data_IF_721333898064
#
_entry.id   IF_721333898064
#
_cell.length_a   1.000
_cell.length_b   1.000
_cell.length_c   1.000
_cell.angle_alpha   90.00
_cell.angle_beta   90.00
_cell.angle_gamma   90.00
#
_symmetry.space_group_name_H-M   'P 1'
#
loop_
_entity.id
_entity.type
_entity.pdbx_description
1 polymer ?
#
# COMPACT_ATOMS: atom_id res chain seq x y z
N UNK A 1 41.11 34.78 -35.01
CA UNK A 1 40.19 35.81 -35.47
C UNK A 1 39.26 35.11 -35.76
N UNK A 2 38.19 34.63 -34.76
CA UNK A 2 37.73 35.26 -33.57
C UNK A 2 36.50 35.93 -34.26
N UNK A 3 34.88 35.52 -34.86
CA UNK A 3 33.67 36.19 -34.41
C UNK A 3 32.93 35.16 -34.12
N UNK A 4 32.95 36.23 -32.57
CA UNK A 4 31.54 36.17 -31.70
C UNK A 4 29.95 36.77 -32.08
N UNK A 5 28.86 35.50 -32.12
CA UNK A 5 27.78 35.88 -32.07
C UNK A 5 27.42 35.79 -31.01
N UNK A 6 27.60 37.49 -30.23
CA UNK A 6 26.69 37.71 -29.52
C UNK A 6 25.24 37.90 -30.21
N UNK A 7 24.04 36.66 -30.10
CA UNK A 7 23.13 37.10 -29.74
C UNK A 7 22.65 37.41 -28.50
N UNK A 8 21.99 38.58 -28.12
CA UNK A 8 21.40 39.15 -27.08
C UNK A 8 19.98 37.96 -26.69
N UNK A 9 20.26 37.83 -26.13
CA UNK A 9 19.03 37.07 -24.94
C UNK A 9 17.91 38.60 -25.35
N UNK A 10 17.16 38.11 -25.66
CA UNK A 10 15.20 38.99 -25.84
C UNK A 10 15.16 38.87 -24.02
N UNK A 11 15.31 40.07 -23.15
CA UNK A 11 14.73 39.51 -21.92
C UNK A 11 13.31 39.48 -22.11
N UNK A 12 13.46 37.96 -21.25
CA UNK A 12 11.86 37.80 -21.26
C UNK A 12 10.92 38.82 -20.80
N UNK A 13 10.45 39.73 -20.85
CA UNK A 13 9.57 40.61 -20.10
C UNK A 13 8.69 40.07 -19.06
N UNK A 14 8.85 40.36 -17.68
CA UNK A 14 8.58 39.71 -16.36
C UNK A 14 7.39 40.53 -16.17
N UNK A 15 5.86 40.08 -16.81
CA UNK A 15 4.51 40.47 -16.00
C UNK A 15 4.29 39.34 -14.55
N UNK A 16 4.38 41.01 -13.88
CA UNK A 16 3.74 40.40 -12.48
C UNK A 16 2.18 40.87 -12.41
N UNK A 17 1.28 39.41 -11.43
CA UNK A 17 0.16 39.66 -11.46
C UNK A 17 -0.65 39.68 -10.40
N UNK A 18 -1.21 41.04 -9.88
CA UNK A 18 -1.25 41.81 -8.42
C UNK A 18 -3.03 41.87 -8.21
N UNK A 19 -2.93 41.59 -7.29
CA UNK A 19 -4.67 41.67 -6.35
C UNK A 19 -4.69 43.40 -5.33
N UNK A 20 -5.18 44.37 -5.96
CA UNK A 20 -4.93 45.13 -5.07
C UNK A 20 -6.34 45.56 -4.60
N UNK A 21 -6.37 45.34 -3.42
CA UNK A 21 -7.80 44.99 -2.36
C UNK A 21 -7.86 46.53 -1.82
N UNK A 22 -8.97 46.90 -1.54
CA UNK A 22 -9.65 48.24 -0.43
C UNK A 22 -10.62 47.66 0.11
N UNK A 23 -10.43 47.31 1.66
CA UNK A 23 -11.68 47.12 2.28
C UNK A 23 -11.38 47.94 3.50
N UNK A 24 -12.06 48.12 4.80
CA UNK A 24 -12.74 48.70 5.58
C UNK A 24 -11.33 49.14 6.72
N UNK A 25 -10.21 47.94 6.30
CA UNK A 25 -9.21 48.28 7.59
C UNK A 25 -7.97 48.58 6.64
N UNK A 26 -8.07 49.43 5.31
CA UNK A 26 -6.98 49.79 4.05
C UNK A 26 -6.72 49.26 3.12
N UNK A 27 -6.59 49.71 2.12
CA UNK A 27 -5.68 49.28 0.67
C UNK A 27 -4.17 48.39 0.93
N UNK A 28 -4.18 47.44 0.25
CA UNK A 28 -2.99 46.60 0.12
C UNK A 28 -2.87 45.80 -1.33
N UNK A 29 -1.16 45.99 -1.46
CA UNK A 29 -1.21 45.26 -2.97
C UNK A 29 -0.96 43.57 -2.73
N UNK A 30 -1.35 42.80 -3.49
CA UNK A 30 -0.87 41.25 -3.44
C UNK A 30 -0.28 40.61 -4.65
N UNK A 31 0.94 40.43 -4.48
CA UNK A 31 1.76 39.77 -5.32
C UNK A 31 1.02 38.50 -5.58
N UNK A 32 0.64 38.04 -6.61
CA UNK A 32 -0.21 36.54 -6.91
C UNK A 32 1.17 35.97 -7.30
N UNK A 33 1.84 35.09 -7.32
CA UNK A 33 3.38 34.08 -6.88
C UNK A 33 3.03 32.39 -6.70
N UNK A 34 1.66 32.39 -6.20
CA UNK A 34 1.38 30.93 -5.68
C UNK A 34 0.57 30.53 -6.80
N UNK A 35 0.11 28.79 -6.90
CA UNK A 35 -0.85 28.01 -7.75
C UNK A 35 -2.53 28.32 -7.39
N UNK A 36 -2.80 28.99 -6.42
CA UNK A 36 -3.75 28.68 -6.14
C UNK A 36 -3.90 29.69 -4.34
N UNK A 37 -4.74 30.69 -4.55
CA UNK A 37 -5.34 31.08 -3.20
C UNK A 37 -6.43 30.88 -3.00
N UNK A 38 -7.34 30.81 -1.67
CA UNK A 38 -8.56 31.11 -1.13
C UNK A 38 -8.76 32.66 -0.38
N UNK A 39 -10.02 33.40 -1.00
CA UNK A 39 -10.19 34.39 -0.61
C UNK A 39 -11.31 34.45 0.54
N UNK A 40 -11.25 34.92 1.43
CA UNK A 40 -12.24 35.25 2.07
C UNK A 40 -11.95 36.47 3.59
N UNK A 41 -12.99 35.83 4.80
CA UNK A 41 -12.65 37.07 6.04
C UNK A 41 -11.92 35.83 7.26
N UNK A 42 -12.07 34.26 6.97
CA UNK A 42 -11.06 33.69 7.58
C UNK A 42 -9.79 33.82 7.47
N UNK A 43 -8.82 33.88 8.54
CA UNK A 43 -7.38 34.18 8.71
C UNK A 43 -6.13 33.63 7.64
N UNK A 44 -7.07 32.66 8.22
CA UNK A 44 -6.23 30.90 7.13
C UNK A 44 -6.58 31.22 6.09
N UNK A 45 -7.10 31.95 5.13
CA UNK A 45 -6.82 32.33 3.79
C UNK A 45 -5.80 32.56 3.40
N UNK A 46 -5.57 32.22 1.99
CA UNK A 46 -4.18 33.19 1.09
C UNK A 46 -4.55 34.48 0.88
N UNK A 47 -6.04 34.98 0.99
CA UNK A 47 -6.14 36.44 0.66
C UNK A 47 -7.22 36.38 1.80
N UNK A 48 -7.11 36.86 2.83
CA UNK A 48 -7.63 37.65 3.90
C UNK A 48 -8.49 38.84 3.41
N UNK A 49 -9.70 38.66 3.10
CA UNK A 49 -10.32 40.15 3.25
C UNK A 49 -11.49 40.20 4.83
N UNK A 50 -10.99 41.66 4.98
CA UNK A 50 -11.07 41.89 6.34
C UNK A 50 -12.49 42.89 6.58
N UNK A 51 -13.47 42.16 5.93
CA UNK A 51 -14.82 42.38 6.71
C UNK A 51 -15.35 41.60 6.79
N UNK A 52 -16.86 41.94 7.47
CA UNK A 52 -17.45 41.04 8.36
C UNK A 52 -18.91 40.57 7.16
N UNK A 53 -18.73 41.09 6.17
CA UNK A 53 -20.43 40.95 5.50
C UNK A 53 -19.73 40.05 4.27
N UNK A 54 -18.34 39.81 3.90
CA UNK A 54 -17.39 38.69 3.01
C UNK A 54 -17.73 37.53 4.01
N UNK A 55 -17.97 36.36 2.79
CA UNK A 55 -17.88 34.86 3.64
C UNK A 55 -16.77 34.22 4.26
N UNK A 56 -17.11 33.57 4.81
CA UNK A 56 -15.46 33.04 5.99
C UNK A 56 -14.34 32.68 5.21
N UNK A 57 -14.91 31.31 3.77
CA UNK A 57 -14.54 31.13 2.50
C UNK A 57 -15.36 31.78 1.26
N UNK A 58 -15.09 32.36 0.51
CA UNK A 58 -15.39 33.54 -0.48
C UNK A 58 -14.99 33.07 -1.96
N UNK A 59 -14.17 32.87 -2.03
CA UNK A 59 -13.73 32.32 -3.36
C UNK A 59 -12.31 31.80 -3.26
N UNK A 60 -12.04 31.07 -4.71
CA UNK A 60 -10.57 30.29 -4.98
C UNK A 60 -10.30 31.12 -6.32
N UNK A 61 -9.28 31.62 -5.63
CA UNK A 61 -8.19 31.95 -7.18
C UNK A 61 -7.15 30.72 -7.41
N UNK A 62 -7.08 30.25 -9.03
CA UNK A 62 -6.43 28.95 -9.53
C UNK A 62 -5.48 29.81 -10.87
N UNK A 63 -4.42 29.50 -10.35
CA UNK A 63 -3.36 30.01 -11.58
C UNK A 63 -3.43 28.47 -12.90
N UNK A 64 -3.42 29.26 -13.42
CA UNK A 64 -3.94 28.55 -15.20
C UNK A 64 -2.27 28.84 -15.66
N UNK A 65 -1.67 27.82 -16.19
CA UNK A 65 -0.41 27.99 -17.29
C UNK A 65 -1.14 28.45 -18.51
N UNK A 66 -0.44 29.37 -19.44
CA UNK A 66 -0.74 29.50 -20.99
C UNK A 66 0.24 28.84 -21.03
N UNK A 67 0.06 27.52 -22.06
CA UNK A 67 0.98 26.67 -22.92
C UNK A 67 1.81 27.94 -23.83
N UNK A 68 2.74 27.39 -24.16
CA UNK A 68 3.73 27.49 -25.43
C UNK A 68 4.22 29.21 -24.93
N UNK A 69 3.88 29.46 -24.03
CA UNK A 69 4.12 31.02 -23.55
C UNK A 69 5.15 31.02 -22.08
N UNK A 70 5.63 31.42 -21.45
CA UNK A 70 6.29 31.65 -20.02
C UNK A 70 5.25 32.57 -19.20
N UNK A 71 4.07 32.49 -19.54
CA UNK A 71 3.12 33.27 -18.88
C UNK A 71 1.89 32.17 -18.39
N UNK A 72 0.55 33.23 -17.32
CA UNK A 72 0.35 32.21 -16.65
C UNK A 72 -1.19 33.67 -16.46
N UNK A 73 -2.03 33.10 -16.16
CA UNK A 73 -3.76 33.99 -15.99
C UNK A 73 -4.31 33.27 -14.53
N UNK A 74 -4.86 33.62 -14.05
CA UNK A 74 -5.67 33.53 -12.73
C UNK A 74 -7.63 33.36 -13.19
N UNK A 75 -7.77 32.24 -12.66
CA UNK A 75 -9.51 32.22 -12.98
C UNK A 75 -9.66 32.09 -11.03
N UNK A 76 -10.76 33.17 -11.00
CA UNK A 76 -11.19 33.43 -10.06
C UNK A 76 -13.05 32.07 -9.97
N UNK A 77 -12.98 31.85 -8.80
CA UNK A 77 -14.14 31.00 -8.58
C UNK A 77 -14.99 31.27 -7.30
N UNK A 78 -15.96 31.38 -7.65
CA UNK A 78 -16.98 31.85 -6.25
C UNK A 78 -17.25 30.36 -5.68
N UNK A 79 -17.33 30.58 -4.28
CA UNK A 79 -17.06 29.94 -2.98
C UNK A 79 -15.78 28.66 -2.89
N UNK A 80 -15.90 27.52 -1.79
CA UNK A 80 -15.03 27.00 -1.53
C UNK A 80 -14.47 25.43 -2.24
N UNK A 81 -13.31 25.14 -1.78
CA UNK A 81 -12.85 23.94 -2.52
C UNK A 81 -13.77 23.00 -2.21
N UNK A 82 -14.75 23.19 -0.99
CA UNK A 82 -15.80 21.83 -1.17
C UNK A 82 -17.37 21.97 -1.79
N UNK A 83 -16.91 22.88 -3.07
CA UNK A 83 -18.03 23.72 -3.48
C UNK A 83 -19.54 24.33 -2.86
N UNK A 84 -19.45 24.80 -1.76
CA UNK A 84 -20.25 25.93 -1.42
C UNK A 84 -20.02 27.01 -1.64
N UNK A 85 -20.77 27.98 -2.05
CA UNK A 85 -21.38 29.59 -2.63
C UNK A 85 -20.93 30.13 -1.86
N UNK A 86 -20.21 31.34 -1.85
CA UNK A 86 -20.27 32.23 -1.20
C UNK A 86 -21.88 33.13 -0.88
N UNK A 87 -22.04 34.06 -0.23
CA UNK A 87 -23.59 34.55 0.18
C UNK A 87 -23.55 35.56 -0.55
N UNK A 88 -22.47 36.30 -0.86
CA UNK A 88 -23.28 37.66 -1.85
C UNK A 88 -22.56 37.31 -3.55
N UNK A 89 -22.27 36.30 -3.93
CA UNK A 89 -21.51 36.48 -5.03
C UNK A 89 -20.25 36.66 -5.84
N UNK A 90 -19.76 36.50 -6.62
CA UNK A 90 -18.86 37.45 -7.31
C UNK A 90 -19.29 38.39 -7.74
N UNK A 91 -19.25 39.70 -8.36
CA UNK A 91 -19.44 40.49 -9.02
C UNK A 91 -18.22 41.15 -9.67
N UNK A 92 -18.13 40.75 -10.98
CA UNK A 92 -16.63 41.31 -11.59
C UNK A 92 -17.71 42.41 -12.80
N UNK A 93 -16.90 43.47 -12.89
CA UNK A 93 -17.44 44.83 -13.58
C UNK A 93 -18.92 44.78 -14.05
N UNK A 94 -19.49 44.93 -12.84
CA UNK A 94 -20.85 44.93 -12.71
C UNK A 94 -21.57 43.74 -13.12
N UNK A 95 -20.98 42.45 -13.11
CA UNK A 95 -21.95 41.27 -13.70
C UNK A 95 -21.32 40.07 -12.49
N UNK A 96 -22.56 39.40 -12.02
CA UNK A 96 -22.35 38.00 -11.44
C UNK A 96 -21.82 36.92 -12.07
N UNK A 97 -20.83 36.57 -11.78
CA UNK A 97 -19.79 35.44 -12.03
C UNK A 97 -19.80 34.27 -11.09
N UNK A 98 -19.94 32.82 -11.56
CA UNK A 98 -19.42 31.26 -10.72
C UNK A 98 -18.32 31.12 -11.04
N UNK A 99 -17.75 31.61 -12.07
CA UNK A 99 -16.45 31.37 -12.43
C UNK A 99 -15.87 32.52 -13.76
N UNK A 100 -14.77 33.27 -13.56
CA UNK A 100 -14.19 34.23 -14.19
C UNK A 100 -13.10 34.09 -14.62
N UNK A 101 -12.26 33.94 -16.14
CA UNK A 101 -10.34 34.22 -16.09
C UNK A 101 -10.20 35.72 -16.03
N UNK A 102 -9.51 36.19 -15.09
CA UNK A 102 -8.96 37.83 -14.87
C UNK A 102 -8.10 38.51 -15.88
N UNK A 103 -8.67 39.15 -16.23
CA UNK A 103 -8.37 40.35 -16.77
C UNK A 103 -7.66 41.54 -16.68
N UNK A 104 -6.38 42.34 -17.11
CA UNK A 104 -6.04 43.27 -16.77
C UNK A 104 -7.17 44.40 -16.64
N UNK A 105 -7.10 44.69 -14.95
CA UNK A 105 -8.31 45.82 -15.09
C UNK A 105 -9.30 45.72 -14.57
N UNK A 106 -9.83 43.74 -14.36
CA UNK A 106 -10.77 43.31 -13.70
C UNK A 106 -11.17 43.94 -12.43
N UNK A 107 -12.13 44.69 -12.10
CA UNK A 107 -13.08 45.19 -10.42
C UNK A 107 -13.79 44.20 -10.36
N UNK A 108 -13.48 43.72 -9.11
CA UNK A 108 -14.08 42.70 -8.34
C UNK A 108 -14.19 43.08 -7.31
N UNK A 109 -16.14 42.65 -6.76
CA UNK A 109 -17.06 43.19 -5.42
C UNK A 109 -17.27 42.03 -5.02
N UNK A 110 -16.49 42.00 -3.28
CA UNK A 110 -16.88 40.44 -3.25
C UNK A 110 -17.71 41.22 -1.70
N UNK A 111 -17.77 42.83 -1.36
CA UNK A 111 -19.67 42.96 -0.68
C UNK A 111 -19.43 44.54 -1.02
N UNK A 112 -20.47 45.01 -0.37
CA UNK A 112 -20.43 47.07 -0.15
C UNK A 112 -19.34 47.26 -0.06
N UNK A 113 -18.26 46.97 1.02
CA UNK A 113 -17.62 47.83 1.58
C UNK A 113 -16.12 47.07 1.34
N UNK A 114 -15.95 46.29 0.48
CA UNK A 114 -15.14 45.02 -0.11
C UNK A 114 -14.69 44.94 -1.51
N UNK A 115 -13.75 45.43 -2.15
CA UNK A 115 -13.60 45.45 -3.76
C UNK A 115 -11.68 44.89 -3.98
N UNK A 116 -11.66 44.46 -5.12
CA UNK A 116 -10.75 44.32 -5.41
C UNK A 116 -10.57 44.56 -6.94
N UNK A 117 -8.86 45.36 -7.46
CA UNK A 117 -8.92 45.31 -9.01
C UNK A 117 -7.69 44.23 -9.27
N UNK A 118 -7.77 43.54 -10.24
CA UNK A 118 -6.85 42.52 -10.54
C UNK A 118 -5.78 43.50 -12.13
N UNK A 119 -4.59 43.22 -11.62
CA UNK A 119 -3.79 44.32 -12.79
C UNK A 119 -2.64 43.08 -13.26
N UNK A 120 -2.39 43.32 -14.36
CA UNK A 120 -1.06 42.49 -14.39
C UNK A 120 0.08 43.98 -15.32
N UNK A 121 0.75 43.97 -14.15
CA UNK A 121 1.97 44.84 -14.59
C UNK A 121 3.20 44.27 -14.41
N UNK A 122 4.03 45.64 -15.16
CA UNK A 122 6.18 44.77 -15.51
C UNK A 122 6.35 45.58 -14.47
N UNK A 123 6.49 46.65 -13.53
CA UNK A 123 6.66 47.01 -12.42
C UNK A 123 5.83 47.12 -10.89
N UNK A 124 5.99 46.43 -9.95
CA UNK A 124 4.99 46.97 -8.26
C UNK A 124 4.93 48.18 -8.53
N UNK A 125 5.35 49.10 -8.83
CA UNK A 125 4.92 50.43 -8.41
C UNK A 125 4.30 51.03 -9.48
N UNK A 126 3.68 49.89 -10.82
CA UNK A 126 2.70 50.87 -11.72
C UNK A 126 1.13 50.41 -11.27
N UNK A 127 0.94 49.42 -10.25
CA UNK A 127 -0.49 48.82 -9.32
C UNK A 127 -0.97 50.22 -8.88
N UNK A 128 -2.26 50.32 -9.18
CA UNK A 128 -3.56 51.30 -9.04
C UNK A 128 -4.08 50.66 -8.31
N UNK A 129 -5.14 51.30 -7.05
CA UNK A 129 -6.20 51.16 -6.19
C UNK A 129 -7.10 51.00 -6.54
N UNK A 130 -7.99 50.42 -6.66
CA UNK A 130 -9.68 50.77 -6.92
C UNK A 130 -10.20 51.97 -5.78
N UNK A 131 -10.49 53.40 -7.07
CA UNK A 131 -10.73 53.62 -6.79
C UNK A 131 -10.16 55.62 -7.09
N UNK A 132 -8.78 55.25 -7.61
CA UNK A 132 -8.28 56.22 -8.22
C UNK A 132 -8.51 56.28 -9.69
N UNK A 133 -9.80 56.99 -9.77
CA UNK A 133 -9.89 57.71 -11.82
C UNK A 133 -9.14 59.06 -11.41
N UNK A 134 -8.39 58.94 -12.84
CA UNK A 134 -8.12 59.46 -13.93
C UNK A 134 -7.98 58.72 -15.15
N UNK A 135 -8.94 58.47 -15.11
CA UNK A 135 -9.27 57.15 -16.28
C UNK A 135 -8.84 56.95 -17.58
N UNK A 136 -8.57 58.17 -18.23
CA UNK A 136 -8.62 58.77 -19.35
C UNK A 136 -7.15 59.17 -19.88
N UNK A 137 -6.28 59.01 -19.17
CA UNK A 137 -4.78 59.08 -19.55
C UNK A 137 -3.63 58.05 -19.87
N UNK A 138 -4.08 57.05 -19.09
CA UNK A 138 -3.50 55.23 -19.26
C UNK A 138 -4.51 54.58 -21.00
N UNK A 139 -5.31 54.94 -20.96
CA UNK A 139 -5.87 54.70 -22.30
C UNK A 139 -4.69 54.36 -23.19
N UNK A 140 -4.30 55.84 -23.63
CA UNK A 140 -3.98 56.06 -25.06
C UNK A 140 -2.64 56.02 -25.56
N UNK A 141 -1.61 55.23 -24.62
CA UNK A 141 -0.46 54.75 -24.64
C UNK A 141 -0.28 53.52 -24.81
N UNK A 142 -1.09 52.45 -24.09
CA UNK A 142 -1.39 51.16 -24.23
C UNK A 142 -2.16 50.46 -25.61
N UNK A 143 -2.31 51.04 -26.64
CA UNK A 143 -2.31 50.72 -28.09
C UNK A 143 -1.84 50.29 -29.07
N UNK A 144 -0.39 49.81 -28.64
CA UNK A 144 0.63 49.62 -29.36
C UNK A 144 1.36 48.28 -29.68
N UNK A 145 1.10 47.18 -28.50
CA UNK A 145 1.39 46.01 -28.38
C UNK A 145 0.33 45.47 -27.57
N UNK A 146 -0.66 44.99 -27.90
CA UNK A 146 -1.64 43.86 -26.83
C UNK A 146 -1.61 42.78 -27.72
N UNK A 147 -0.82 41.11 -27.04
CA UNK A 147 -1.17 40.07 -28.22
C UNK A 147 -2.88 39.96 -27.80
N UNK A 148 -3.43 39.92 -28.45
CA UNK A 148 -4.67 39.70 -28.56
C UNK A 148 -4.96 38.32 -28.95
N UNK A 149 -4.93 37.73 -27.42
CA UNK A 149 -5.86 36.04 -27.80
C UNK A 149 -7.45 35.82 -28.07
N UNK A 150 -7.52 35.64 -29.12
CA UNK A 150 -9.04 35.85 -29.82
C UNK A 150 -9.45 34.67 -28.98
N UNK A 151 -11.05 34.85 -28.90
CA UNK A 151 -11.67 33.92 -28.00
C UNK A 151 -11.82 32.52 -28.58
N UNK A 152 -11.45 31.88 -29.76
CA UNK A 152 -10.87 31.12 -30.25
C UNK A 152 -9.69 30.01 -29.38
N UNK A 153 -8.74 31.34 -28.81
CA UNK A 153 -7.24 30.66 -28.07
C UNK A 153 -7.81 30.46 -26.90
N UNK A 154 -8.73 30.88 -26.24
CA UNK A 154 -9.16 30.99 -24.73
C UNK A 154 -10.08 29.43 -24.54
N UNK A 155 -10.96 28.71 -25.86
CA UNK A 155 -11.33 27.67 -25.70
C UNK A 155 -10.58 26.61 -25.87
N UNK A 156 -9.33 26.87 -26.16
CA UNK A 156 -7.91 26.00 -26.47
C UNK A 156 -7.58 25.57 -24.96
N UNK A 157 -7.38 26.56 -24.01
CA UNK A 157 -6.74 26.88 -22.51
C UNK A 157 -7.73 26.30 -21.59
N UNK A 158 -8.85 26.50 -22.14
CA UNK A 158 -9.91 25.28 -21.17
C UNK A 158 -9.90 23.67 -21.09
N UNK A 159 -9.85 23.24 -22.60
CA UNK A 159 -8.95 22.01 -23.32
C UNK A 159 -8.17 21.96 -22.98
N UNK A 160 -6.67 22.44 -23.08
CA UNK A 160 -5.70 21.95 -22.19
C UNK A 160 -5.32 21.46 -20.86
N UNK A 161 -6.40 22.45 -20.01
CA UNK A 161 -6.37 22.31 -18.24
C UNK A 161 -7.40 21.37 -18.25
N UNK A 162 -8.54 20.61 -18.88
CA UNK A 162 -9.29 19.59 -18.92
C UNK A 162 -8.42 18.40 -19.47
N UNK A 163 -7.92 18.40 -20.41
CA UNK A 163 -6.61 17.08 -20.96
C UNK A 163 -5.43 17.46 -19.84
N UNK A 164 -5.23 17.75 -19.42
CA UNK A 164 -3.93 17.89 -18.16
C UNK A 164 -4.98 17.30 -17.26
N UNK A 165 -5.97 17.50 -16.89
CA UNK A 165 -6.92 16.63 -15.73
C UNK A 165 -7.01 15.48 -16.03
N UNK A 166 -7.31 15.32 -16.92
CA UNK A 166 -8.04 14.29 -17.97
C UNK A 166 -6.88 13.06 -18.03
N UNK A 167 -5.68 13.81 -18.12
CA UNK A 167 -4.50 13.10 -18.05
C UNK A 167 -3.89 11.72 -16.83
N UNK A 168 -4.48 12.49 -15.85
CA UNK A 168 -4.04 12.12 -14.61
C UNK A 168 -4.54 10.37 -14.54
N UNK A 169 -5.44 10.30 -14.99
CA UNK A 169 -6.12 8.46 -14.70
C UNK A 169 -5.35 8.08 -15.57
N UNK A 170 -5.33 8.45 -16.70
CA UNK A 170 -4.94 7.70 -18.09
C UNK A 170 -3.24 8.10 -17.87
N UNK A 171 -2.42 8.48 -17.22
CA UNK A 171 -1.09 8.10 -16.80
C UNK A 171 -0.66 7.47 -15.30
N UNK A 172 -1.69 6.99 -15.07
CA UNK A 172 -1.70 6.41 -13.52
C UNK A 172 -1.46 4.78 -13.81
N UNK A 173 -0.11 4.32 -13.47
CA UNK A 173 -0.11 3.07 -13.44
C UNK A 173 -0.78 1.91 -12.86
N UNK A 174 -1.40 2.29 -11.82
CA UNK A 174 -2.85 1.27 -11.61
C UNK A 174 -4.05 1.19 -12.14
N UNK A 175 -4.62 0.46 -12.57
CA UNK A 175 -5.70 0.05 -12.43
C UNK A 175 -6.52 0.79 -12.16
N UNK A 176 -7.51 1.70 -13.32
CA UNK A 176 -9.02 2.94 -12.58
C UNK A 176 -10.07 2.28 -13.91
N UNK A 177 -11.14 1.97 -13.11
CA UNK A 177 -12.23 1.94 -14.23
C UNK A 177 -13.70 2.66 -13.37
N UNK A 178 -14.34 2.86 -13.98
CA UNK A 178 -15.63 3.39 -14.00
C UNK A 178 -17.12 2.95 -14.32
N UNK A 179 -17.46 2.50 -13.72
CA UNK A 179 -18.81 1.92 -14.06
C UNK A 179 -20.26 2.54 -13.61
N UNK A 180 -21.38 2.91 -13.97
CA UNK A 180 -22.87 3.43 -14.07
C UNK A 180 -23.07 1.84 -13.34
N UNK A 181 -24.53 2.96 -12.66
CA UNK A 181 -25.18 1.81 -11.49
C UNK A 181 -26.02 0.92 -12.57
N UNK A 182 -26.34 1.03 -13.63
CA UNK A 182 -26.40 -0.76 -14.49
C UNK A 182 -25.41 -1.47 -14.67
N UNK A 183 -24.16 -0.93 -13.86
CA UNK A 183 -23.21 -2.06 -14.13
C UNK A 183 -22.09 -2.04 -15.62
N UNK A 184 -22.20 -1.30 -16.15
CA UNK A 184 -21.98 -0.69 -18.10
C UNK A 184 -20.65 -0.06 -17.43
N UNK A 185 -19.41 -0.35 -18.22
CA UNK A 185 -18.33 0.31 -18.16
C UNK A 185 -18.27 1.29 -18.93
N UNK A 186 -18.33 2.75 -18.13
CA UNK A 186 -18.30 4.18 -18.28
C UNK A 186 -16.71 5.10 -18.70
N UNK A 187 -15.69 4.20 -18.05
CA UNK A 187 -14.30 4.54 -18.76
C UNK A 187 -13.10 3.15 -17.90
N UNK A 188 -12.34 3.86 -18.66
CA UNK A 188 -11.20 2.50 -17.84
C UNK A 188 -9.90 3.30 -18.53
N UNK A 189 -8.99 3.89 -17.22
CA UNK A 189 -7.68 4.05 -17.95
C UNK A 189 -6.91 2.97 -18.87
N UNK A 190 -5.20 3.31 -19.44
CA UNK A 190 -4.87 2.22 -20.15
C UNK A 190 -4.27 1.08 -19.03
N UNK A 191 -4.33 1.50 -18.00
CA UNK A 191 -3.42 0.37 -17.06
C UNK A 191 -4.98 -0.67 -17.31
N UNK A 192 -5.86 -0.47 -16.91
CA UNK A 192 -6.57 -1.22 -16.72
C UNK A 192 -7.52 -1.93 -17.96
N UNK A 193 -6.89 -1.22 -18.89
CA UNK A 193 -7.73 -1.60 -20.76
C UNK A 193 -6.50 -2.75 -21.06
N UNK A 194 -4.95 -2.62 -20.98
CA UNK A 194 -4.29 -3.21 -21.39
C UNK A 194 -3.88 -4.50 -20.22
N UNK A 195 -4.45 -4.50 -18.76
CA UNK A 195 -4.14 -6.15 -17.65
C UNK A 195 -5.49 -6.45 -17.53
N UNK A 196 -6.84 -6.37 -17.79
CA UNK A 196 -7.81 -6.33 -17.89
C UNK A 196 -8.70 -6.52 -19.41
N UNK A 197 -7.84 -6.96 -20.53
CA UNK A 197 -8.89 -6.36 -22.39
C UNK A 197 -9.93 -7.64 -22.15
N UNK A 198 -10.45 -8.26 -21.12
CA UNK A 198 -11.50 -9.34 -21.61
C UNK A 198 -12.92 -8.69 -20.66
N UNK A 199 -12.41 -7.14 -19.67
CA UNK A 199 -13.37 -6.70 -19.20
C UNK A 199 -14.84 -6.71 -19.84
N UNK A 200 -14.74 -6.33 -21.13
CA UNK A 200 -15.60 -5.92 -21.84
C UNK A 200 -16.52 -6.95 -22.48
N UNK A 201 -16.06 -8.30 -22.84
CA UNK A 201 -16.86 -9.31 -22.81
C UNK A 201 -17.17 -9.93 -21.92
N UNK A 202 -16.85 -10.20 -20.80
CA UNK A 202 -16.84 -10.60 -19.71
C UNK A 202 -18.40 -10.14 -18.64
N UNK A 203 -17.93 -8.72 -18.80
CA UNK A 203 -18.94 -7.54 -18.28
C UNK A 203 -19.11 -8.25 -16.54
N UNK A 204 -20.39 -8.27 -16.23
CA UNK A 204 -20.55 -8.82 -14.66
C UNK A 204 -20.36 -10.21 -14.63
N UNK A 205 -19.57 -10.64 -15.34
CA UNK A 205 -19.08 -12.32 -15.29
C UNK A 205 -17.48 -11.87 -14.65
N UNK A 206 -16.67 -10.66 -15.23
CA UNK A 206 -15.38 -10.50 -14.21
C UNK A 206 -15.60 -10.57 -13.18
N UNK A 207 -14.72 -10.80 -12.39
CA UNK A 207 -14.38 -10.79 -11.02
C UNK A 207 -14.23 -9.22 -10.21
N UNK A 208 -13.68 -8.79 -10.56
CA UNK A 208 -13.71 -7.02 -10.66
C UNK A 208 -15.26 -6.42 -10.14
N UNK A 209 -16.37 -6.53 -11.46
CA UNK A 209 -17.18 -6.39 -11.69
C UNK A 209 -18.03 -7.38 -10.60
N UNK A 210 -18.16 -8.35 -10.88
CA UNK A 210 -19.19 -9.22 -10.07
C UNK A 210 -20.02 -8.93 -8.75
N UNK A 211 -20.61 -9.05 -8.67
CA UNK A 211 -21.56 -8.29 -7.28
C UNK A 211 -21.49 -6.70 -6.75
N UNK A 212 -20.86 -5.97 -7.53
CA UNK A 212 -20.10 -4.38 -7.42
C UNK A 212 -21.41 -3.68 -7.49
N UNK A 213 -22.18 -3.53 -8.24
CA UNK A 213 -23.41 -2.75 -8.31
C UNK A 213 -24.16 -3.04 -6.80
N UNK A 214 -24.47 -4.59 -6.61
CA UNK A 214 -25.45 -4.94 -5.60
C UNK A 214 -24.34 -4.28 -4.30
N UNK A 215 -23.76 -4.77 -4.33
CA UNK A 215 -22.58 -4.31 -3.17
C UNK A 215 -23.05 -2.74 -3.00
N UNK A 216 -22.57 -1.70 -3.77
CA UNK A 216 -22.71 -0.25 -3.84
C UNK A 216 -24.29 0.06 -3.06
N UNK A 217 -25.31 -0.80 -3.76
CA UNK A 217 -26.56 -0.49 -3.52
C UNK A 217 -27.16 -1.07 -2.62
N UNK A 218 -26.48 -2.21 -1.97
CA UNK A 218 -26.97 -2.60 -0.07
C UNK A 218 -26.08 -1.66 0.51
N UNK A 219 -25.29 -0.83 0.09
CA UNK A 219 -24.50 0.58 1.28
C UNK A 219 -24.47 1.65 1.28
N UNK A 220 -25.80 2.10 0.02
CA UNK A 220 -26.07 3.45 0.40
C UNK A 220 -26.85 3.76 0.94
N UNK A 221 -27.41 2.53 2.15
CA UNK A 221 -28.22 3.41 3.73
C UNK A 221 -27.80 3.23 4.53
N UNK A 222 -26.20 3.05 4.48
CA UNK A 222 -24.84 3.11 5.38
C UNK A 222 -24.45 4.59 5.32
N UNK A 223 -23.66 5.21 5.85
CA UNK A 223 -22.86 6.51 5.65
C UNK A 223 -21.36 6.69 5.11
N UNK A 224 -21.19 5.32 4.24
CA UNK A 224 -20.13 4.85 3.75
C UNK A 224 -19.99 4.91 2.19
N UNK A 225 -19.74 5.94 1.68
CA UNK A 225 -19.87 5.78 0.10
C UNK A 225 -18.41 5.52 -0.75
N UNK A 226 -17.62 4.86 0.31
CA UNK A 226 -16.18 4.18 -0.15
C UNK A 226 -16.30 3.07 0.93
N UNK A 227 -15.89 1.48 0.01
CA UNK A 227 -15.35 0.16 0.84
C UNK A 227 -14.02 -0.23 -0.44
N UNK A 228 -13.44 -1.17 0.26
CA UNK A 228 -12.80 -1.78 -0.20
C UNK A 228 -13.02 -3.33 -0.27
N UNK A 229 -12.51 -4.32 -1.43
CA UNK A 229 -12.76 -6.07 -1.60
C UNK A 229 -11.33 -6.12 -2.11
N UNK A 230 -10.91 -7.43 -1.30
CA UNK A 230 -10.02 -8.16 -2.64
C UNK A 230 -10.59 -8.81 -3.35
N UNK A 231 -10.06 -8.90 -4.69
CA UNK A 231 -10.81 -9.80 -5.58
C UNK A 231 -9.40 -10.69 -6.22
N UNK A 232 -9.06 -11.49 -6.68
CA UNK A 232 -8.25 -12.75 -7.24
C UNK A 232 -8.94 -12.21 -8.98
N UNK A 233 -7.51 -11.61 -10.35
CA UNK A 233 -7.68 -11.76 -11.51
C UNK A 233 -6.89 -12.69 -11.57
N UNK A 234 -6.87 -13.55 -12.76
CA UNK A 234 -5.59 -14.09 -13.29
C UNK A 234 -4.45 -14.74 -12.50
N UNK A 235 -5.01 -15.32 -10.95
CA UNK A 235 -3.66 -15.63 -10.21
C UNK A 235 -2.99 -14.48 -9.50
N UNK A 236 -3.43 -13.63 -9.61
CA UNK A 236 -3.21 -12.03 -8.99
C UNK A 236 -4.13 -11.42 -7.72
N UNK A 237 -3.92 -11.31 -6.94
CA UNK A 237 -4.48 -10.58 -6.43
C UNK A 237 -4.71 -9.02 -6.01
N UNK A 238 -5.86 -8.43 -6.21
CA UNK A 238 -6.12 -6.83 -5.67
C UNK A 238 -6.83 -6.66 -4.35
N UNK A 239 -6.35 -5.45 -4.57
CA UNK A 239 -7.37 -4.91 -3.19
C UNK A 239 -7.91 -3.59 -4.63
N UNK A 240 -9.40 -4.10 -4.67
CA UNK A 240 -10.23 -3.31 -5.52
C UNK A 240 -11.16 -2.18 -4.25
N UNK A 241 -10.24 -0.79 -4.39
CA UNK A 241 -11.36 0.03 -3.34
C UNK A 241 -12.31 0.97 -4.82
N UNK A 242 -13.60 0.79 -3.49
CA UNK A 242 -14.90 0.94 -4.70
C UNK A 242 -15.28 2.37 -3.93
N UNK A 243 -15.56 3.32 -5.05
CA UNK A 243 -16.04 5.00 -4.35
C UNK A 243 -17.47 5.46 -5.16
N UNK A 244 -18.62 5.07 -4.00
CA UNK A 244 -19.91 5.48 -4.93
C UNK A 244 -19.98 6.99 -5.40
N UNK A 245 -20.62 7.51 -6.54
CA UNK A 245 -20.79 8.94 -6.56
C UNK A 245 -22.10 9.46 -6.83
N UNK A 246 -23.00 9.67 -5.88
CA UNK A 246 -24.76 9.81 -5.76
C UNK A 246 -24.43 10.47 -6.99
N UNK A 247 -24.35 11.98 -6.87
CA UNK A 247 -24.52 12.99 -7.78
C UNK A 247 -24.12 12.45 -9.25
N UNK A 248 -23.79 11.71 -9.45
CA UNK A 248 -23.60 11.31 -11.59
C UNK A 248 -23.86 9.94 -11.33
N UNK A 249 -24.15 9.33 -10.37
CA UNK A 249 -24.56 8.19 -10.26
C UNK A 249 -23.57 6.86 -10.65
N UNK A 250 -22.53 7.42 -11.12
CA UNK A 250 -20.94 6.43 -11.09
C UNK A 250 -20.47 5.59 -9.73
N UNK A 251 -20.13 4.30 -10.31
CA UNK A 251 -18.76 3.90 -9.22
C UNK A 251 -17.43 3.76 -9.83
N UNK A 252 -16.97 4.74 -8.96
CA UNK A 252 -15.58 4.52 -9.32
C UNK A 252 -14.43 3.61 -8.56
N UNK A 253 -13.72 2.66 -9.20
CA UNK A 253 -12.85 2.05 -8.63
C UNK A 253 -11.44 1.84 -9.07
N UNK A 254 -10.86 1.83 -8.30
CA UNK A 254 -8.85 1.77 -8.62
C UNK A 254 -8.44 0.31 -7.52
N UNK A 255 -7.54 -0.20 -8.45
CA UNK A 255 -7.01 -1.10 -7.93
C UNK A 255 -5.39 -1.70 -7.29
N UNK A 256 -5.37 -1.80 -6.47
CA UNK A 256 -3.73 -2.23 -5.93
C UNK A 256 -3.32 -3.71 -5.97
N UNK A 257 -2.50 -3.72 -6.99
CA UNK A 257 -1.50 -5.04 -6.64
C UNK A 257 -1.28 -5.11 -5.30
N UNK A 258 -1.79 -6.53 -4.60
CA UNK A 258 -1.19 -6.65 -3.67
C UNK A 258 -0.70 -8.11 -3.25
N UNK A 259 -0.41 -8.50 -4.72
CA UNK A 259 0.67 -10.19 -4.70
C UNK A 259 1.11 -10.50 -3.98
N UNK A 260 2.12 -9.80 -4.14
CA UNK A 260 3.33 -9.83 -3.57
C UNK A 260 3.21 -9.87 -1.89
N UNK A 261 2.45 -8.58 -1.50
CA UNK A 261 2.39 -8.32 0.12
C UNK A 261 1.49 -9.51 0.97
N UNK A 262 0.95 -10.25 -0.24
CA UNK A 262 -0.14 -11.15 0.38
C UNK A 262 0.84 -12.70 0.08
N UNK A 263 2.06 -13.33 -0.45
CA UNK A 263 2.55 -13.59 -0.82
C UNK A 263 3.43 -13.66 0.50
N UNK A 264 3.88 -12.93 0.82
CA UNK A 264 5.50 -12.61 1.64
C UNK A 264 4.18 -12.57 2.97
N UNK A 265 3.19 -12.19 3.65
CA UNK A 265 2.09 -12.35 4.33
C UNK A 265 2.31 -14.04 4.81
N UNK A 266 1.78 -14.85 4.10
CA UNK A 266 1.71 -16.10 3.56
C UNK A 266 2.73 -17.04 4.39
N UNK A 267 4.24 -16.62 3.09
CA UNK A 267 5.26 -16.84 3.87
C UNK A 267 6.00 -16.68 5.63
N UNK A 268 5.36 -15.53 5.73
CA UNK A 268 5.85 -14.73 7.34
C UNK A 268 5.11 -15.61 8.00
N UNK A 269 3.77 -15.87 7.59
CA UNK A 269 2.50 -17.16 8.72
C UNK A 269 3.44 -18.83 8.40
N UNK A 270 3.44 -19.12 7.26
CA UNK A 270 4.29 -19.95 7.20
C UNK A 270 5.41 -21.05 8.22
N UNK A 271 6.42 -19.31 7.87
CA UNK A 271 7.67 -19.46 8.59
C UNK A 271 7.48 -19.76 10.38
N UNK A 272 6.42 -18.62 10.80
CA UNK A 272 6.33 -18.77 11.75
C UNK A 272 6.03 -19.76 12.91
N UNK A 273 5.44 -20.95 11.67
CA UNK A 273 4.93 -22.40 12.35
C UNK A 273 5.87 -23.41 11.58
N UNK A 274 7.09 -23.05 10.86
CA UNK A 274 7.74 -24.20 10.05
C UNK A 274 9.16 -23.55 10.32
N UNK A 275 10.16 -24.78 10.13
CA UNK A 275 11.75 -24.18 9.23
C UNK A 275 11.85 -24.12 8.28
N UNK A 276 12.30 -23.17 8.26
CA UNK A 276 12.79 -22.34 6.75
C UNK A 276 13.08 -22.56 5.81
N UNK A 277 14.56 -23.90 6.63
CA UNK A 277 15.18 -24.86 5.75
C UNK A 277 14.81 -26.13 5.34
N UNK A 278 14.17 -26.72 6.27
CA UNK A 278 13.94 -28.03 5.64
C UNK A 278 12.41 -28.21 5.79
N UNK A 279 10.94 -27.42 5.95
CA UNK A 279 9.95 -27.09 6.21
C UNK A 279 9.16 -27.97 7.08
N UNK A 280 9.87 -28.66 7.66
CA UNK A 280 9.72 -29.45 9.26
C UNK A 280 8.39 -28.31 9.77
N UNK A 281 7.90 -28.55 10.73
CA UNK A 281 7.21 -28.16 11.88
C UNK A 281 7.87 -27.50 12.51
N UNK A 282 8.14 -26.50 13.09
CA UNK A 282 8.90 -25.52 13.81
C UNK A 282 9.01 -26.12 15.46
N UNK A 283 9.77 -25.80 16.51
CA UNK A 283 9.52 -25.77 17.78
C UNK A 283 8.33 -25.18 18.00
N UNK A 284 7.72 -23.58 17.84
CA UNK A 284 6.40 -23.36 18.05
C UNK A 284 5.23 -24.03 18.09
N UNK A 285 5.26 -24.82 16.78
CA UNK A 285 4.23 -25.45 16.12
C UNK A 285 3.89 -27.08 16.50
N UNK A 286 4.86 -27.74 17.20
CA UNK A 286 5.02 -28.98 17.97
C UNK A 286 4.63 -28.46 19.30
N UNK A 287 5.08 -27.53 19.85
CA UNK A 287 4.73 -27.57 21.83
C UNK A 287 3.25 -27.02 21.16
N UNK A 288 2.25 -26.13 20.37
CA UNK A 288 1.04 -25.97 20.33
C UNK A 288 0.60 -27.04 20.14
N UNK A 289 0.91 -28.41 18.86
CA UNK A 289 0.01 -29.84 18.43
C UNK A 289 0.32 -30.45 19.64
N UNK A 290 1.23 -30.49 20.33
CA UNK A 290 1.58 -31.36 21.67
C UNK A 290 0.44 -30.72 22.84
N UNK A 291 0.58 -29.85 23.44
CA UNK A 291 -0.16 -29.37 24.17
C UNK A 291 -2.02 -29.70 23.57
N UNK A 292 -2.66 -29.05 22.43
CA UNK A 292 -3.41 -29.71 21.86
C UNK A 292 -3.62 -31.48 22.66
N UNK A 293 -2.76 -31.93 21.71
CA UNK A 293 -3.00 -33.69 21.72
C UNK A 293 -2.80 -33.76 23.13
N UNK A 294 -2.36 -33.43 23.98
CA UNK A 294 -2.63 -33.72 25.76
C UNK A 294 -4.03 -33.83 25.77
N UNK A 295 -4.08 -32.17 25.64
CA UNK A 295 -5.73 -32.37 26.26
C UNK A 295 -7.01 -33.23 25.53
N UNK A 296 -6.62 -34.06 23.79
CA UNK A 296 -7.44 -34.74 23.65
C UNK A 296 -6.92 -36.29 24.32
N UNK A 297 -6.10 -36.21 24.43
CA UNK A 297 -5.44 -37.86 25.30
C UNK A 297 -5.83 -37.95 26.50
N UNK A 298 -6.05 -36.98 27.06
CA UNK A 298 -6.53 -36.68 28.37
C UNK A 298 -7.89 -37.37 28.61
N UNK A 299 -8.63 -36.74 27.49
CA UNK A 299 -10.31 -37.27 27.57
C UNK A 299 -10.58 -39.04 26.89
N UNK A 300 -9.36 -39.11 26.15
CA UNK A 300 -9.88 -40.76 25.33
C UNK A 300 -8.53 -41.85 25.98
N UNK A 301 -8.18 -41.39 26.57
CA UNK A 301 -7.08 -42.28 27.37
C UNK A 301 -6.05 -42.84 26.60
N UNK A 302 -5.77 -41.86 25.45
CA UNK A 302 -4.60 -42.03 24.73
C UNK A 302 -3.01 -42.03 25.35
N UNK A 303 -2.04 -42.72 24.75
CA UNK A 303 -0.63 -42.98 25.19
C UNK A 303 -0.23 -42.47 24.22
N UNK A 304 0.96 -41.60 24.40
CA UNK A 304 1.96 -40.86 23.61
C UNK A 304 3.03 -40.78 23.82
N UNK A 305 4.46 -41.30 22.80
CA UNK A 305 5.67 -40.97 23.35
C UNK A 305 6.34 -39.95 22.03
N UNK A 306 7.56 -38.75 23.23
CA UNK A 306 8.10 -38.03 22.37
C UNK A 306 9.10 -38.65 22.48
N UNK A 307 9.80 -38.38 21.43
CA UNK A 307 11.13 -38.60 20.81
C UNK A 307 12.07 -37.58 20.67
N UNK A 308 13.24 -36.74 21.75
CA UNK A 308 14.16 -36.12 21.43
C UNK A 308 15.18 -37.04 20.44
N UNK A 309 15.84 -36.06 19.59
CA UNK A 309 17.06 -36.75 18.79
C UNK A 309 17.47 -35.56 18.14
N UNK A 310 19.23 -35.70 18.37
CA UNK A 310 20.28 -35.30 18.13
C UNK A 310 21.28 -35.68 17.07
N UNK A 311 21.73 -35.57 16.15
CA UNK A 311 22.50 -36.18 14.92
C UNK A 311 23.92 -36.02 15.50
N UNK A 312 24.76 -37.07 16.10
CA UNK A 312 25.73 -37.38 16.38
C UNK A 312 26.79 -36.80 15.03
N UNK A 313 27.37 -36.21 15.66
CA UNK A 313 29.20 -35.27 14.69
C UNK A 313 28.45 -34.56 13.85
N UNK A 314 26.93 -33.41 13.75
CA UNK A 314 26.84 -32.64 12.84
C UNK A 314 27.45 -31.62 12.69
N UNK A 315 28.12 -30.96 13.54
CA UNK A 315 29.39 -30.28 13.76
C UNK A 315 30.42 -30.51 12.86
N UNK A 316 31.26 -31.58 12.67
CA UNK A 316 31.98 -32.04 12.63
C UNK A 316 31.90 -31.48 11.04
N UNK A 317 31.10 -32.26 10.44
CA UNK A 317 30.40 -32.47 8.68
C UNK A 317 30.32 -30.35 8.74
N UNK A 318 30.21 -29.35 9.53
CA UNK A 318 29.55 -28.34 9.06
C UNK A 318 31.41 -28.01 9.19
N UNK A 319 32.18 -28.10 10.22
CA UNK A 319 33.25 -27.44 10.12
C UNK A 319 34.50 -28.21 8.98
N UNK A 320 34.19 -29.65 8.45
CA UNK A 320 35.08 -29.83 7.97
C UNK A 320 34.84 -29.87 5.83
N UNK A 321 33.55 -29.55 6.02
CA UNK A 321 32.52 -29.76 4.64
C UNK A 321 31.88 -28.29 4.05
N UNK A 322 31.98 -27.49 5.65
CA UNK A 322 31.32 -26.09 5.09
C UNK A 322 29.27 -26.27 5.87
N UNK A 323 28.46 -25.21 6.00
CA UNK A 323 27.39 -24.83 6.53
C UNK A 323 26.58 -25.93 5.12
N UNK A 324 26.54 -25.59 3.75
CA UNK A 324 25.73 -25.81 2.78
C UNK A 324 25.96 -27.32 2.78
N UNK A 325 27.17 -27.90 2.79
CA UNK A 325 26.80 -29.66 3.17
C UNK A 325 26.10 -29.79 4.20
N UNK A 326 26.41 -29.32 5.34
CA UNK A 326 25.02 -30.03 6.51
C UNK A 326 24.09 -29.66 6.41
N UNK A 327 23.62 -28.26 5.71
CA UNK A 327 21.83 -27.85 5.16
C UNK A 327 21.41 -28.54 4.51
N UNK A 328 22.21 -29.57 3.47
CA UNK A 328 21.93 -31.07 2.82
C UNK A 328 21.38 -31.67 3.26
N UNK A 329 22.39 -32.03 4.17
CA UNK A 329 22.53 -33.30 5.07
C UNK A 329 21.13 -33.39 6.24
N UNK A 330 20.45 -32.08 6.66
CA UNK A 330 19.45 -31.61 7.34
C UNK A 330 18.00 -32.31 6.67
N UNK A 331 18.08 -31.60 5.43
CA UNK A 331 17.25 -31.96 4.08
C UNK A 331 16.56 -33.37 3.94
N UNK A 332 18.11 -34.05 3.66
CA UNK A 332 18.20 -35.56 3.67
C UNK A 332 17.58 -36.65 4.74
N UNK A 333 17.80 -35.76 5.82
CA UNK A 333 17.35 -36.61 6.88
C UNK A 333 15.94 -36.31 7.34
N UNK A 334 15.34 -35.14 6.97
CA UNK A 334 13.95 -34.52 6.37
C UNK A 334 12.70 -35.54 5.26
N UNK A 335 13.69 -35.88 4.33
CA UNK A 335 13.38 -36.73 3.71
C UNK A 335 13.34 -38.83 4.17
N UNK A 336 14.16 -39.15 5.04
CA UNK A 336 14.50 -40.24 5.42
C UNK A 336 13.41 -40.91 6.48
N UNK A 337 13.99 -39.94 7.49
CA UNK A 337 12.79 -40.29 8.73
C UNK A 337 11.23 -40.16 8.72
N UNK A 338 10.63 -39.46 7.90
CA UNK A 338 9.34 -39.70 7.56
C UNK A 338 8.68 -40.82 6.94
N UNK A 339 9.32 -41.43 6.55
CA UNK A 339 9.29 -42.74 6.03
C UNK A 339 9.34 -44.27 6.74
N UNK A 340 9.04 -43.58 7.88
CA UNK A 340 8.89 -44.60 9.17
C UNK A 340 7.44 -44.18 10.13
N UNK A 341 7.09 -42.87 9.71
CA UNK A 341 5.74 -42.23 10.63
C UNK A 341 4.53 -43.25 10.33
N UNK A 342 3.55 -42.90 10.98
CA UNK A 342 2.45 -43.15 10.33
C UNK A 342 1.91 -41.23 10.38
N UNK A 343 0.41 -41.04 9.75
CA UNK A 343 -0.24 -40.48 9.45
C UNK A 343 -0.56 -39.49 10.45
N UNK A 344 -0.86 -39.78 11.84
CA UNK A 344 -0.40 -39.17 12.83
C UNK A 344 0.37 -38.49 13.54
N UNK A 345 1.78 -39.36 13.73
CA UNK A 345 2.85 -39.06 13.93
C UNK A 345 3.49 -37.50 13.55
N UNK A 346 3.72 -36.51 14.44
CA UNK A 346 4.53 -35.13 13.89
C UNK A 346 6.32 -35.39 14.22
N UNK A 347 7.14 -35.09 13.71
CA UNK A 347 8.09 -34.78 13.05
C UNK A 347 8.53 -33.00 12.74
N UNK A 348 9.32 -32.28 13.66
CA UNK A 348 9.48 -30.94 13.60
C UNK A 348 10.84 -31.06 13.68
N UNK A 349 11.29 -29.18 13.10
CA UNK A 349 12.89 -29.77 14.22
C UNK A 349 12.48 -28.67 14.96
N UNK A 350 13.81 -29.10 16.06
CA UNK A 350 13.33 -28.37 17.24
C UNK A 350 14.72 -26.94 17.42
N UNK A 351 15.91 -27.31 16.59
CA UNK A 351 16.58 -26.18 16.06
C UNK A 351 18.20 -26.97 15.71
N UNK A 352 18.93 -26.36 15.02
CA UNK A 352 20.57 -27.06 14.84
C UNK A 352 20.11 -28.15 14.27
N UNK A 353 20.61 -29.00 14.78
CA UNK A 353 20.57 -30.56 14.36
C UNK A 353 20.07 -31.50 15.26
N UNK A 354 19.21 -30.74 16.09
CA UNK A 354 18.04 -31.21 16.92
C UNK A 354 16.94 -31.49 16.07
N UNK A 355 15.93 -32.65 16.22
CA UNK A 355 14.32 -32.95 16.10
C UNK A 355 13.74 -33.76 17.22
N UNK A 356 12.56 -33.10 17.20
CA UNK A 356 11.63 -34.18 18.01
C UNK A 356 10.58 -34.60 17.53
N UNK A 357 9.87 -35.44 17.45
CA UNK A 357 9.04 -36.43 17.21
C UNK A 357 8.04 -36.79 18.05
N UNK A 358 6.63 -36.56 17.45
CA UNK A 358 5.64 -36.76 18.48
C UNK A 358 5.23 -37.82 17.88
N UNK A 359 4.58 -39.26 18.56
CA UNK A 359 4.24 -40.83 18.12
C UNK A 359 2.68 -40.63 18.70
N UNK A 360 1.43 -41.13 18.29
CA UNK A 360 0.18 -40.81 18.83
C UNK A 360 -0.16 -42.41 19.03
N UNK A 361 -1.13 -43.11 19.59
CA UNK A 361 -1.34 -43.69 19.58
C UNK A 361 -1.29 -45.38 19.83
N UNK A 362 -0.11 -45.02 20.99
CA UNK A 362 0.94 -45.68 21.39
C UNK A 362 0.01 -47.23 21.96
N UNK A 363 0.16 -48.03 21.63
CA UNK A 363 -0.24 -49.19 22.17
C UNK A 363 0.94 -50.19 23.00
N UNK A 364 2.45 -50.12 22.77
CA UNK A 364 3.34 -51.11 23.50
C UNK A 364 4.35 -50.38 23.58
N UNK A 365 5.29 -50.61 24.40
CA UNK A 365 7.06 -49.72 24.67
C UNK A 365 7.32 -50.36 23.76
N UNK A 366 7.73 -51.75 23.36
CA UNK A 366 8.55 -52.32 22.45
C UNK A 366 8.38 -51.47 21.01
N UNK A 367 7.19 -51.40 20.59
CA UNK A 367 6.60 -50.94 18.96
C UNK A 367 7.75 -49.30 19.16
N UNK A 368 7.93 -48.86 20.14
CA UNK A 368 8.52 -47.36 19.75
C UNK A 368 10.27 -47.73 19.79
N UNK A 369 10.47 -48.62 20.72
CA UNK A 369 11.89 -49.24 21.00
C UNK A 369 11.88 -49.99 19.32
N UNK A 370 11.48 -50.82 18.94
CA UNK A 370 11.39 -51.21 17.13
C UNK A 370 11.87 -50.05 16.51
N UNK A 371 10.99 -48.76 16.43
CA UNK A 371 10.28 -47.48 15.94
C UNK A 371 12.01 -46.82 15.69
N UNK A 372 12.21 -46.63 17.45
CA UNK A 372 13.92 -46.05 17.25
C UNK A 372 14.75 -46.13 16.93
N UNK A 373 14.81 -47.76 17.02
CA UNK A 373 16.01 -48.87 16.54
C UNK A 373 15.78 -48.85 14.78
N UNK A 374 15.11 -48.80 14.31
CA UNK A 374 14.41 -48.56 12.72
C UNK A 374 14.90 -47.39 11.84
N UNK A 375 14.88 -46.10 13.09
CA UNK A 375 15.32 -45.14 12.51
C UNK A 375 16.90 -44.93 12.54
N UNK A 376 17.33 -45.14 13.69
CA UNK A 376 18.87 -44.78 14.14
C UNK A 376 19.36 -46.25 13.15
N UNK A 377 18.94 -46.89 12.38
CA UNK A 377 19.66 -47.94 11.18
C UNK A 377 19.17 -47.19 9.84
N UNK A 378 18.52 -46.27 10.17
CA UNK A 378 18.07 -45.04 9.17
C UNK A 378 19.20 -44.30 9.00
N UNK A 379 19.52 -43.60 10.07
CA UNK A 379 20.99 -42.67 10.05
C UNK A 379 22.28 -43.39 10.08
N UNK A 380 22.43 -44.62 9.99
CA UNK A 380 23.62 -45.29 9.88
C UNK A 380 24.00 -45.30 8.50
N UNK A 381 23.00 -45.67 7.43
CA UNK A 381 22.82 -45.15 6.10
C UNK A 381 23.68 -44.09 5.29
N UNK A 382 24.59 -44.13 4.28
CA UNK A 382 25.21 -43.51 3.19
C UNK A 382 24.24 -42.31 3.69
N UNK A 383 24.51 -40.97 3.83
CA UNK A 383 23.86 -39.60 3.31
C UNK A 383 24.40 -39.03 1.82
N UNK A 384 23.95 -39.04 0.24
CA UNK A 384 24.80 -38.36 -0.38
C UNK A 384 24.13 -36.35 -0.91
N UNK A 385 25.18 -36.15 -0.10
CA UNK A 385 25.18 -34.86 0.13
C UNK A 385 26.43 -34.06 -0.51
N UNK A 386 25.72 -33.61 -1.93
CA UNK A 386 26.84 -32.54 -2.93
C UNK A 386 28.02 -33.48 -3.35
N UNK A 387 27.57 -34.57 -3.32
CA UNK A 387 28.67 -35.30 -4.30
C UNK A 387 29.44 -36.10 -2.84
N UNK A 388 28.96 -35.83 -1.88
CA UNK A 388 29.83 -36.63 -0.39
C UNK A 388 28.92 -37.75 0.12
N UNK A 389 29.70 -38.90 0.47
CA UNK A 389 28.83 -39.66 1.06
C UNK A 389 29.59 -40.26 2.61
N UNK A 390 27.79 -39.18 3.54
CA UNK A 390 28.23 -38.97 4.39
C UNK A 390 27.48 -39.62 5.80
N UNK A 391 28.59 -40.26 6.54
CA UNK A 391 28.18 -41.42 7.49
C UNK A 391 28.19 -40.57 8.86
N UNK A 392 26.70 -40.85 9.30
CA UNK A 392 26.17 -39.90 10.84
C UNK A 392 25.55 -41.21 11.48
N UNK A 393 25.53 -41.04 12.62
CA UNK A 393 24.46 -41.46 13.25
C UNK A 393 23.68 -40.56 14.32
N UNK A 394 22.57 -40.84 15.06
CA UNK A 394 21.96 -40.02 16.27
C UNK A 394 21.76 -40.40 17.58
N UNK A 395 21.89 -39.75 18.45
CA UNK A 395 21.56 -39.89 19.72
C UNK A 395 19.56 -39.91 20.05
N UNK A 396 18.80 -40.85 20.94
CA UNK A 396 17.51 -40.53 20.69
C UNK A 396 16.88 -40.06 22.25
N UNK A 397 16.16 -39.59 23.10
CA UNK A 397 15.89 -39.85 24.22
C UNK A 397 14.30 -39.97 24.17
N UNK A 398 13.43 -40.78 24.88
CA UNK A 398 12.12 -41.25 24.81
C UNK A 398 11.63 -40.74 25.85
N UNK A 399 10.34 -39.79 25.98
CA UNK A 399 9.54 -39.91 27.51
C UNK A 399 7.87 -40.14 26.58
N UNK A 400 7.21 -40.60 27.36
CA UNK A 400 5.70 -41.47 27.50
C UNK A 400 4.74 -40.64 28.49
N UNK A 401 3.60 -39.99 27.68
CA UNK A 401 2.28 -40.06 27.90
C UNK A 401 1.35 -41.04 28.51
N UNK A 402 1.56 -40.98 29.87
CA UNK A 402 1.18 -39.83 30.89
C UNK A 402 2.75 -40.78 32.19
N UNK A 403 3.41 -41.30 31.62
CA UNK A 403 3.89 -42.02 32.88
C UNK A 403 5.52 -41.17 32.95
N UNK A 404 5.70 -40.38 32.05
CA UNK A 404 7.35 -39.64 32.26
C UNK A 404 6.62 -37.98 32.25
N UNK A 405 5.45 -37.79 32.11
CA UNK A 405 4.98 -36.10 32.52
C UNK A 405 3.49 -36.34 31.64
N UNK A 406 2.63 -35.15 32.26
CA UNK A 406 1.72 -34.50 31.77
C UNK A 406 1.36 -33.38 31.27
N UNK A 407 2.85 -33.02 31.27
CA UNK A 407 3.14 -31.37 30.23
C UNK A 407 3.80 -31.02 29.22
N UNK A 408 3.54 -30.32 28.35
CA UNK A 408 4.57 -30.36 27.34
C UNK A 408 6.33 -30.21 27.37
N UNK A 409 6.52 -29.14 28.66
CA UNK A 409 7.65 -29.14 28.97
C UNK A 409 8.13 -29.95 29.46
N UNK A 410 7.40 -30.74 30.70
CA UNK A 410 7.94 -32.36 31.12
C UNK A 410 8.15 -32.82 30.84
N UNK A 411 7.57 -33.43 29.35
CA UNK A 411 7.77 -34.49 28.38
C UNK A 411 9.37 -34.09 27.84
N UNK A 412 8.73 -33.09 27.07
CA UNK A 412 9.92 -32.36 26.07
C UNK A 412 11.48 -32.42 26.81
N UNK A 413 11.83 -32.16 28.04
CA UNK A 413 12.62 -32.20 29.31
C UNK A 413 13.33 -33.35 29.45
N UNK A 414 12.21 -34.58 29.75
CA UNK A 414 12.72 -35.80 30.01
C UNK A 414 13.01 -36.49 28.99
N UNK A 415 12.53 -36.36 27.29
CA UNK A 415 13.10 -36.63 26.58
C UNK A 415 14.54 -36.39 26.20
N UNK A 416 14.97 -34.80 26.10
CA UNK A 416 15.89 -34.54 25.82
C UNK A 416 16.95 -35.22 27.10
N UNK A 417 16.66 -35.02 28.71
CA UNK A 417 17.40 -35.78 29.71
C UNK A 417 17.58 -37.20 29.04
N UNK A 418 16.67 -37.62 28.70
CA UNK A 418 17.38 -39.30 27.94
C UNK A 418 18.42 -39.57 26.69
N UNK A 419 17.75 -38.10 26.41
CA UNK A 419 18.77 -38.08 24.77
C UNK A 419 20.09 -37.67 25.16
N UNK A 420 20.45 -36.92 26.28
CA UNK A 420 21.68 -36.82 26.69
C UNK A 420 22.48 -37.81 27.25
N UNK A 421 21.95 -38.99 27.91
CA UNK A 421 22.14 -40.30 28.71
C UNK A 421 22.43 -41.07 27.34
N UNK A 422 21.53 -40.94 26.63
CA UNK A 422 22.14 -41.61 25.13
C UNK A 422 23.62 -41.04 24.27
N UNK A 423 23.79 -39.99 24.47
CA UNK A 423 24.88 -39.24 24.11
C UNK A 423 26.36 -39.95 24.89
N UNK A 424 26.24 -39.66 26.03
CA UNK A 424 26.92 -39.58 27.01
C UNK A 424 27.59 -41.66 26.90
N UNK A 425 26.63 -42.22 26.64
CA UNK A 425 26.65 -43.76 26.72
C UNK A 425 27.37 -44.34 25.21
N UNK A 426 28.08 -43.40 24.23
CA UNK A 426 28.95 -43.76 23.63
C UNK A 426 27.66 -43.39 21.94
N UNK A 427 27.29 -42.16 22.01
CA UNK A 427 25.95 -42.02 20.83
C UNK A 427 25.42 -42.85 20.66
N UNK A 428 24.62 -42.69 18.84
CA UNK A 428 24.26 -43.82 18.29
C UNK A 428 23.30 -45.19 19.08
N UNK A 429 22.47 -44.47 20.07
CA UNK A 429 21.29 -45.21 20.67
C UNK A 429 20.08 -44.50 21.03
N UNK A 430 18.83 -45.09 21.63
CA UNK A 430 17.94 -44.68 21.86
C UNK A 430 17.75 -45.02 23.44
N UNK A 431 17.46 -44.14 24.37
CA UNK A 431 17.39 -44.47 26.19
C UNK A 431 15.79 -44.00 26.16
N UNK A 432 15.13 -44.61 26.82
CA UNK A 432 13.88 -44.04 27.52
C UNK A 432 14.14 -42.86 28.92
N UNK A 433 13.51 -42.51 29.39
CA UNK A 433 13.24 -41.82 30.16
C UNK A 433 13.39 -42.68 31.77
N UNK A 434 14.30 -41.93 32.55
CA UNK A 434 14.07 -42.84 33.81
C UNK A 434 14.23 -41.60 34.80
N UNK A 435 13.08 -41.73 35.93
CA UNK A 435 13.36 -41.26 36.89
C UNK A 435 14.47 -41.17 37.70
N UNK A 436 15.50 -40.96 38.14
CA UNK A 436 16.51 -41.73 39.12
C UNK A 436 16.27 -41.18 40.85
#
# INVERSE_FOLDING_TARGET
MSQREDTTLAEAQQYYHFFAIADPEGQRKILLDSTTYSIGRNLTNGIVLRSQLVSRQHAVLLRVPVPKKSSHLFRIIDGNLQGRRSKNGLLINGKHYFSHILSHGDEIVFSNDTRASYQIVNHPAEVVMPGDTDADRILQDMQRDRPHMSDTDFANCNEEALARLASFPELNPNPILEVNISGTITYLNPAAASQFPELYELGAHHPLLRDLVTSVADRQNASQAAFAREVEVNGLMFEQFIHYIPGSELIRSYLADITERKRSQEIIQYQAHHDALTGLPNRKHFSNYLANTLAEATATDERLAVVFIDLDGFKQVNDSLGHDIGDLLLKTICERLPKFLQEEDMLARWGGDEFILLIRKVTSVDRIFELAQRMLQACKQPFNCGGHELYISASMGISLYPLDGNHVDILVRNADTAMYRAKQSGGNSCQFYTST
#
